data_IF_473070541717
#
_entry.id   IF_473070541717
#
_cell.length_a   1.000
_cell.length_b   1.000
_cell.length_c   1.000
_cell.angle_alpha   90.00
_cell.angle_beta   90.00
_cell.angle_gamma   90.00
#
_symmetry.space_group_name_H-M   'P 1'
#
loop_
_entity.id
_entity.type
_entity.pdbx_description
1 polymer ?
#
# COMPACT_ATOMS: atom_id res chain seq x y z
N UNK A 1 -0.06 14.68 -6.55
CA UNK A 1 1.41 14.50 -5.61
C UNK A 1 1.50 13.35 -5.66
N UNK A 2 2.73 12.93 -5.56
CA UNK A 2 3.12 11.26 -5.54
C UNK A 2 3.59 10.86 -4.01
N UNK A 3 2.94 9.63 -3.81
CA UNK A 3 2.82 9.22 -2.63
C UNK A 3 2.79 7.80 -2.28
N UNK A 4 3.30 7.43 -1.59
CA UNK A 4 4.06 5.82 -1.18
C UNK A 4 3.05 5.06 -0.39
N UNK A 5 2.33 3.97 -0.66
CA UNK A 5 1.84 3.37 0.39
C UNK A 5 2.64 2.15 1.28
N UNK A 6 2.36 1.98 2.27
CA UNK A 6 3.08 0.78 2.66
C UNK A 6 2.16 0.06 3.32
N UNK A 7 2.09 -1.53 2.56
CA UNK A 7 1.06 -1.86 3.41
C UNK A 7 -0.10 -2.18 2.24
N UNK A 8 -0.49 -3.14 1.70
CA UNK A 8 -1.88 -3.65 0.79
C UNK A 8 -2.83 -4.23 1.19
N UNK A 9 -3.14 -3.68 2.60
CA UNK A 9 -4.44 -4.58 3.28
C UNK A 9 -5.67 -3.57 3.19
N UNK A 10 -6.41 -3.64 3.90
CA UNK A 10 -7.59 -2.66 3.21
C UNK A 10 -7.46 -1.58 3.57
N UNK A 11 -7.17 -1.03 4.92
CA UNK A 11 -6.97 0.06 5.32
C UNK A 11 -5.74 1.17 3.88
N UNK A 12 -4.66 0.57 3.77
CA UNK A 12 -3.48 0.73 2.23
C UNK A 12 -4.50 0.56 1.31
N UNK A 13 -5.25 -0.23 0.50
CA UNK A 13 -5.64 -0.18 -0.90
C UNK A 13 -7.00 0.88 -0.68
N UNK A 14 -7.65 0.51 0.20
CA UNK A 14 -9.02 2.15 0.25
C UNK A 14 -8.27 3.05 0.17
N UNK A 15 -6.99 3.69 1.03
CA UNK A 15 -6.82 5.22 0.92
C UNK A 15 -5.91 5.29 -0.39
N UNK A 16 -5.30 4.46 -0.82
CA UNK A 16 -4.50 4.75 -1.96
C UNK A 16 -5.40 4.54 -3.23
N UNK A 17 -6.34 3.91 -3.47
CA UNK A 17 -7.13 4.01 -4.43
C UNK A 17 -7.71 4.80 -4.37
N UNK A 18 -8.52 5.51 -3.43
CA UNK A 18 -9.29 7.14 -3.70
C UNK A 18 -7.72 8.37 -3.57
N UNK A 19 -7.07 7.76 -3.36
CA UNK A 19 -6.26 9.38 -3.68
C UNK A 19 -5.58 9.37 -5.02
N UNK A 20 -5.19 7.78 -5.40
CA UNK A 20 -5.49 7.59 -7.27
C UNK A 20 -6.23 8.37 -7.74
N UNK A 21 -7.81 7.99 -7.28
CA UNK A 21 -8.99 8.49 -8.06
C UNK A 21 -9.29 9.74 -8.06
N UNK A 22 -8.54 10.67 -7.02
CA UNK A 22 -8.50 12.06 -7.29
C UNK A 22 -7.28 12.83 -8.10
N UNK A 23 -6.42 11.87 -9.09
CA UNK A 23 -5.66 12.42 -9.63
C UNK A 23 -3.95 12.37 -8.99
N UNK A 24 -3.44 11.59 -7.96
CA UNK A 24 -2.67 11.32 -7.50
C UNK A 24 -1.96 10.05 -7.78
N UNK A 25 -0.81 10.36 -8.31
CA UNK A 25 0.16 9.21 -8.49
C UNK A 25 0.57 8.51 -7.26
N UNK A 26 0.34 7.42 -6.84
CA UNK A 26 0.59 5.93 -5.76
C UNK A 26 1.44 5.28 -5.91
N UNK A 27 2.32 4.70 -5.36
CA UNK A 27 3.47 3.78 -5.23
C UNK A 27 2.40 3.04 -4.19
N UNK A 28 2.17 1.59 -4.66
CA UNK A 28 2.04 0.75 -3.23
C UNK A 28 3.26 -0.32 -2.80
N UNK A 29 3.53 -0.80 -1.75
CA UNK A 29 4.57 -1.81 -1.57
C UNK A 29 4.14 -2.52 -0.40
N UNK A 30 4.08 -3.73 -0.78
CA UNK A 30 3.98 -5.20 -0.08
C UNK A 30 4.78 -5.77 -0.45
N UNK A 31 5.86 -6.26 0.83
CA UNK A 31 6.70 -7.54 0.85
C UNK A 31 5.79 -8.90 0.31
N UNK A 32 4.90 -9.52 0.37
CA UNK A 32 3.77 -10.04 -0.05
C UNK A 32 3.83 -10.30 -1.83
N UNK A 33 4.92 -11.05 -2.52
CA UNK A 33 5.04 -10.47 -4.18
C UNK A 33 3.80 -11.21 -4.51
N UNK A 34 2.95 -12.34 -4.11
CA UNK A 34 1.70 -12.67 -4.60
C UNK A 34 0.94 -11.92 -4.70
N UNK A 35 0.19 -11.24 -3.69
CA UNK A 35 -0.62 -9.92 -3.42
C UNK A 35 0.05 -8.86 -4.62
N UNK A 36 1.30 -8.40 -4.21
CA UNK A 36 1.64 -7.53 -5.22
C UNK A 36 1.53 -8.11 -6.85
N UNK A 37 1.47 -9.15 -7.16
CA UNK A 37 1.44 -9.68 -8.71
C UNK A 37 -0.02 -9.61 -8.81
N UNK A 38 -0.95 -9.94 -8.33
CA UNK A 38 -2.70 -9.96 -8.07
C UNK A 38 -2.79 -8.51 -8.56
N UNK A 39 -2.66 -7.66 -7.47
CA UNK A 39 -2.61 -6.17 -7.65
C UNK A 39 -2.35 -6.04 -9.07
N UNK A 40 -1.16 -5.99 -9.51
CA UNK A 40 -0.80 -5.48 -11.06
C UNK A 40 -1.62 -6.43 -11.73
N UNK A 41 -2.37 -7.20 -11.86
CA UNK A 41 -2.57 -7.84 -12.66
C UNK A 41 -4.81 -7.35 -12.52
N UNK A 42 -4.89 -6.30 -12.07
CA UNK A 42 -6.13 -5.63 -11.47
C UNK A 42 -7.31 -6.80 -10.71
N UNK A 43 -6.57 -7.68 -9.52
CA UNK A 43 -7.12 -8.07 -9.17
C UNK A 43 -7.27 -8.03 -7.40
N UNK A 44 -8.63 -7.83 -6.88
CA UNK A 44 -8.67 -7.31 -5.46
C UNK A 44 -8.89 -8.06 -4.91
N UNK A 45 -7.71 -8.64 -3.26
CA UNK A 45 -7.94 -9.36 -2.54
C UNK A 45 -9.44 -9.39 -2.09
N UNK A 46 -10.13 -8.44 -1.55
CA UNK A 46 -11.20 -8.38 -0.53
C UNK A 46 -12.40 -7.44 -1.85
N UNK A 47 -13.65 -7.26 -1.59
CA UNK A 47 -14.75 -6.73 -1.91
C UNK A 47 -15.00 -5.63 -1.07
N UNK A 48 -15.00 -4.04 -1.23
CA UNK A 48 -15.52 -2.89 -0.74
C UNK A 48 -16.40 -2.47 -1.95
N UNK A 49 -17.73 -1.77 -1.42
CA UNK A 49 -18.56 -0.96 -2.26
C UNK A 49 -18.24 -0.11 -2.67
N UNK A 50 -17.67 0.19 -4.10
CA UNK A 50 -17.30 1.25 -5.27
C UNK A 50 -15.90 1.44 -4.80
N UNK A 51 -15.08 0.50 -4.75
CA UNK A 51 -13.18 0.25 -4.84
C UNK A 51 -13.08 -0.29 -5.93
N UNK A 52 -13.74 -1.33 -6.39
CA UNK A 52 -13.35 -1.87 -7.76
C UNK A 52 -13.60 -1.15 -9.15
N UNK A 53 -14.66 -0.25 -9.06
CA UNK A 53 -14.71 1.22 -10.16
C UNK A 53 -13.75 1.69 -10.06
N UNK A 54 -13.16 2.55 -9.17
CA UNK A 54 -12.06 3.65 -9.30
C UNK A 54 -10.60 2.44 -9.72
N UNK A 55 -10.73 1.41 -8.58
CA UNK A 55 -9.36 0.14 -9.19
C UNK A 55 -9.49 0.01 -10.62
N UNK A 56 -10.48 -0.16 -11.27
CA UNK A 56 -10.27 -1.03 -12.80
C UNK A 56 -10.19 0.25 -13.73
N UNK A 57 -10.86 1.60 -12.89
CA UNK A 57 -10.98 2.99 -14.19
C UNK A 57 -9.08 2.69 -14.99
N UNK A 58 -9.78 2.96 -15.92
CA UNK A 58 -7.98 3.15 -16.43
C UNK A 58 -6.95 4.41 -15.86
N UNK A 59 -7.64 5.61 -16.19
CA UNK A 59 -7.27 6.60 -15.68
C UNK A 59 -6.73 6.35 -14.50
N UNK A 60 -7.44 5.71 -13.36
CA UNK A 60 -6.84 5.52 -12.27
C UNK A 60 -5.69 4.26 -11.95
N UNK A 61 -5.74 3.51 -12.94
CA UNK A 61 -4.88 2.37 -12.13
C UNK A 61 -3.45 2.78 -12.95
N UNK A 62 -3.67 3.78 -14.07
CA UNK A 62 -2.23 4.05 -15.16
C UNK A 62 -1.60 4.53 -13.64
N UNK A 63 -2.55 5.20 -13.12
CA UNK A 63 -1.57 6.39 -11.51
C UNK A 63 -1.07 5.34 -10.47
N UNK A 64 -1.41 4.20 -10.37
CA UNK A 64 -0.97 3.42 -9.24
C UNK A 64 0.08 2.18 -9.89
N UNK A 65 1.21 2.09 -9.09
CA UNK A 65 2.25 1.45 -9.33
C UNK A 65 2.28 0.36 -8.35
N UNK A 66 2.28 -1.04 -8.53
CA UNK A 66 2.47 -1.91 -7.14
C UNK A 66 4.13 -3.00 -7.25
N UNK A 67 4.81 -2.46 -6.01
CA UNK A 67 6.40 -2.95 -6.06
C UNK A 67 5.99 -3.59 -5.10
N UNK A 68 7.13 -4.94 -4.59
CA UNK A 68 7.52 -5.83 -3.51
C UNK A 68 8.43 -5.86 -2.97
N UNK A 69 9.45 -4.82 -3.28
CA UNK A 69 10.54 -4.18 -2.41
C UNK A 69 10.66 -2.83 -2.78
N UNK A 70 11.90 -2.56 -1.53
CA UNK A 70 11.91 -1.37 -1.23
C UNK A 70 12.81 -0.60 -2.27
N UNK A 71 13.31 -1.46 -2.45
CA UNK A 71 14.65 -1.10 -3.87
C UNK A 71 13.82 -0.59 -5.03
N UNK A 72 12.62 -0.88 -5.33
CA UNK A 72 11.87 -0.66 -6.78
C UNK A 72 11.10 1.02 -6.25
N UNK A 73 11.16 1.40 -5.11
CA UNK A 73 10.36 2.23 -4.82
C UNK A 73 11.77 3.42 -5.63
N UNK A 74 10.81 4.66 -6.02
CA UNK A 74 11.84 5.99 -6.07
C UNK A 74 11.54 7.42 -5.29
N UNK A 75 11.83 7.17 -4.02
CA UNK A 75 11.64 7.35 -2.89
C UNK A 75 11.96 9.39 -3.09
N UNK A 76 13.19 10.10 -3.78
CA UNK A 76 13.41 10.91 -3.97
C UNK A 76 12.33 11.71 -4.42
N UNK A 77 11.45 10.76 -5.38
CA UNK A 77 10.19 11.64 -6.14
C UNK A 77 8.68 11.46 -5.03
N UNK A 78 8.72 10.76 -4.21
CA UNK A 78 8.03 10.74 -3.53
C UNK A 78 7.49 12.11 -1.79
N UNK A 79 6.51 12.75 -1.76
CA UNK A 79 5.57 13.60 -1.07
C UNK A 79 5.55 13.47 0.12
N UNK A 80 4.59 11.99 0.42
CA UNK A 80 4.23 11.66 1.45
C UNK A 80 4.24 9.75 1.55
N UNK A 81 4.65 9.39 2.49
CA UNK A 81 4.83 8.30 2.62
C UNK A 81 3.74 7.50 3.77
N UNK A 82 2.83 6.93 3.67
CA UNK A 82 2.10 6.32 4.44
C UNK A 82 2.27 5.05 4.63
N UNK A 83 2.09 4.69 6.21
CA UNK A 83 2.53 3.48 6.71
C UNK A 83 0.93 2.65 7.15
N UNK A 84 0.38 1.52 6.22
CA UNK A 84 -0.35 1.10 6.52
C UNK A 84 -0.23 -0.38 6.55
N UNK A 85 0.39 -0.60 7.57
CA UNK A 85 0.67 -1.92 7.82
C UNK A 85 0.02 -3.06 8.59
N UNK A 86 -0.01 -4.27 8.95
CA UNK A 86 -0.81 -4.60 9.84
C UNK A 86 -0.42 -4.46 11.56
N UNK A 87 -1.19 -4.73 12.38
CA UNK A 87 -0.61 -3.51 13.80
C UNK A 87 -1.58 -5.29 14.30
N UNK A 88 -1.19 -6.88 14.53
CA UNK A 88 -2.66 -7.38 15.05
C UNK A 88 -2.25 -7.23 16.80
N UNK A 89 -3.33 -7.88 17.52
CA UNK A 89 -3.47 -8.21 18.87
C UNK A 89 -2.59 -9.25 19.54
N UNK A 90 -1.53 -9.02 20.02
CA UNK A 90 -0.82 -10.31 20.88
C UNK A 90 -1.79 -10.43 22.05
N UNK A 91 -2.02 -12.16 21.81
CA UNK A 91 -3.41 -12.35 22.40
C UNK A 91 -2.59 -12.71 24.06
N UNK A 92 -1.09 -13.41 24.34
CA UNK A 92 -0.45 -13.47 24.94
C UNK A 92 0.06 -12.13 26.19
N UNK A 93 0.08 -10.90 25.27
CA UNK A 93 0.08 -9.89 26.08
C UNK A 93 -0.49 -8.62 26.20
N UNK A 94 -1.80 -9.18 25.57
CA UNK A 94 -3.41 -8.39 25.70
C UNK A 94 -2.32 -6.77 25.37
N UNK A 95 -1.48 -7.23 24.68
CA UNK A 95 -1.41 -5.68 23.90
C UNK A 95 -1.24 -5.25 22.04
N UNK A 96 -0.93 -4.25 21.62
CA UNK A 96 -0.78 -4.39 19.60
C UNK A 96 0.49 -5.00 19.49
N UNK A 97 0.51 -6.06 18.61
CA UNK A 97 1.70 -6.10 17.67
C UNK A 97 2.36 -5.30 17.18
N UNK A 98 3.15 -4.32 17.20
CA UNK A 98 3.70 -3.53 16.47
C UNK A 98 5.19 -3.72 15.38
N UNK A 99 5.48 -4.74 15.57
CA UNK A 99 6.63 -5.73 14.70
C UNK A 99 6.55 -5.17 13.22
N UNK A 100 5.60 -5.45 12.40
CA UNK A 100 5.32 -5.05 10.95
C UNK A 100 5.86 -3.35 10.74
N UNK A 101 5.48 -2.65 11.99
CA UNK A 101 5.14 -1.07 11.49
C UNK A 101 6.57 -0.53 12.22
N UNK A 102 7.56 -1.04 12.88
CA UNK A 102 8.89 -1.03 13.50
C UNK A 102 9.84 -1.18 11.98
N UNK A 103 9.50 -2.59 11.93
CA UNK A 103 10.21 -3.22 10.07
C UNK A 103 10.37 -1.80 9.42
N UNK A 104 8.92 -1.79 8.71
CA UNK A 104 8.28 -0.81 8.07
C UNK A 104 9.73 0.83 8.27
N UNK A 105 9.39 1.41 9.61
CA UNK A 105 10.03 2.36 9.91
C UNK A 105 11.72 2.04 9.72
N UNK A 106 12.21 0.77 10.43
CA UNK A 106 13.59 0.54 9.97
C UNK A 106 13.96 0.31 8.43
N UNK A 107 13.27 0.23 7.73
CA UNK A 107 13.60 -0.17 6.24
C UNK A 107 13.63 1.96 5.81
N UNK A 108 12.53 2.38 6.12
CA UNK A 108 12.32 3.74 5.57
C UNK A 108 13.77 4.66 6.37
N UNK A 109 14.05 4.47 7.22
CA UNK A 109 15.45 5.24 7.80
C UNK A 109 16.78 4.67 7.45
N UNK A 110 17.00 3.65 6.95
CA UNK A 110 18.14 2.79 5.79
C UNK A 110 17.92 3.21 4.19
N UNK A 111 17.38 4.08 3.85
CA UNK A 111 16.43 4.58 2.01
C UNK A 111 18.02 5.84 2.17
#
# INVERSE_FOLDING_TARGET
>A
MKLCIIGTGYVGLVTGVGIASLGNKVTFIDLDSDKIDKLSNKSLPFYEPGLDKHFEDNKTFERMEFVSKYSEVNWDEKDIVFICVQTPNNLETNSVDTKFLESAILSLIHI
#
